data_IF_878174558106
#
_entry.id   IF_878174558106
#
_cell.length_a   1.000
_cell.length_b   1.000
_cell.length_c   1.000
_cell.angle_alpha   90.00
_cell.angle_beta   90.00
_cell.angle_gamma   90.00
#
_symmetry.space_group_name_H-M   'P 1'
#
loop_
_entity.id
_entity.type
_entity.pdbx_description
1 polymer ?
#
# COMPACT_ATOMS: atom_id res chain seq x y z
N UNK A 1 -41.15 28.21 13.72
CA UNK A 1 -39.41 27.61 13.85
C UNK A 1 -39.03 26.60 12.95
N UNK A 2 -40.05 25.35 12.87
CA UNK A 2 -39.75 24.34 12.26
C UNK A 2 -39.26 24.61 10.65
N UNK A 3 -39.97 25.38 10.01
CA UNK A 3 -39.92 25.38 8.88
C UNK A 3 -38.33 26.45 8.61
N UNK A 4 -37.96 26.97 9.40
CA UNK A 4 -36.70 28.00 9.17
C UNK A 4 -35.42 26.73 9.26
N UNK A 5 -35.70 25.49 10.45
CA UNK A 5 -34.66 24.59 10.59
C UNK A 5 -34.50 23.74 9.24
N UNK A 6 -35.31 23.52 8.42
CA UNK A 6 -35.33 22.58 7.39
C UNK A 6 -34.35 23.70 6.33
N UNK A 7 -34.98 24.84 5.93
CA UNK A 7 -34.58 25.43 5.36
C UNK A 7 -33.08 25.79 5.57
N UNK A 8 -32.33 26.01 7.03
CA UNK A 8 -31.07 26.14 7.29
C UNK A 8 -30.23 24.69 6.36
N UNK A 9 -30.86 23.54 7.08
CA UNK A 9 -30.29 22.09 6.81
C UNK A 9 -30.11 21.72 5.35
N UNK A 10 -31.59 22.18 3.93
CA UNK A 10 -31.38 21.96 2.81
C UNK A 10 -30.37 23.44 2.32
N UNK A 11 -29.49 24.11 2.85
CA UNK A 11 -28.90 25.18 2.51
C UNK A 11 -27.57 24.43 2.85
N UNK A 12 -27.40 23.90 4.12
CA UNK A 12 -26.30 23.03 4.41
C UNK A 12 -25.92 21.92 3.06
N UNK A 13 -27.26 21.35 3.17
CA UNK A 13 -26.77 20.31 2.04
C UNK A 13 -26.98 20.64 0.71
N UNK A 14 -26.90 21.56 0.03
CA UNK A 14 -26.83 22.01 -0.95
C UNK A 14 -24.99 22.40 -1.28
N UNK A 15 -24.50 23.19 -0.03
CA UNK A 15 -23.30 23.01 0.01
C UNK A 15 -21.72 22.56 0.19
N UNK A 16 -22.24 21.14 -0.06
CA UNK A 16 -21.84 19.89 0.11
C UNK A 16 -21.77 19.35 -1.31
N UNK A 17 -22.32 20.08 -2.13
CA UNK A 17 -21.89 19.63 -3.98
C UNK A 17 -20.95 20.52 -4.42
N UNK A 18 -19.21 19.82 -4.46
CA UNK A 18 -18.41 19.85 -5.31
C UNK A 18 -18.10 20.93 -5.71
N UNK A 19 -17.67 22.02 -5.55
CA UNK A 19 -16.52 22.85 -6.14
C UNK A 19 -15.95 21.62 -6.93
N UNK A 20 -16.18 21.67 -8.45
CA UNK A 20 -15.92 21.12 -9.20
C UNK A 20 -14.68 22.02 -9.74
N UNK A 21 -12.99 20.88 -9.13
CA UNK A 21 -11.97 21.81 -9.02
C UNK A 21 -11.42 21.54 -10.41
N UNK A 22 -10.82 22.72 -10.88
CA UNK A 22 -10.61 22.70 -12.25
C UNK A 22 -9.07 22.51 -12.16
N UNK A 23 -8.78 21.16 -12.82
CA UNK A 23 -7.76 20.14 -12.80
C UNK A 23 -7.29 20.85 -14.00
N UNK A 24 -7.86 21.46 -15.01
CA UNK A 24 -6.99 22.23 -16.02
C UNK A 24 -5.90 22.90 -15.79
N UNK A 25 -5.80 23.37 -14.46
CA UNK A 25 -4.85 25.19 -14.04
C UNK A 25 -4.19 24.19 -12.97
N UNK A 26 -3.22 24.79 -12.39
CA UNK A 26 -2.72 24.55 -11.08
C UNK A 26 -2.57 24.84 -10.01
N UNK A 27 -3.32 24.61 -9.30
CA UNK A 27 -3.78 24.83 -8.08
C UNK A 27 -3.22 24.01 -6.81
N UNK A 28 -4.24 25.01 -5.78
CA UNK A 28 -3.86 23.98 -4.18
C UNK A 28 -5.27 23.96 -3.55
N UNK A 29 -5.52 23.05 -2.96
CA UNK A 29 -6.76 22.58 -2.66
C UNK A 29 -6.27 21.97 -0.91
N UNK A 30 -6.95 22.85 -0.16
CA UNK A 30 -6.74 22.90 1.39
C UNK A 30 -7.62 21.85 2.17
N UNK A 31 -6.75 21.36 3.42
CA UNK A 31 -7.74 20.53 4.12
C UNK A 31 -9.03 21.38 4.74
N UNK A 32 -8.77 22.80 4.78
CA UNK A 32 -10.02 24.00 4.73
C UNK A 32 -11.21 23.78 3.59
N UNK A 33 -11.06 23.06 2.47
CA UNK A 33 -11.99 23.26 1.63
C UNK A 33 -11.83 24.47 0.48
N UNK A 34 -10.96 25.40 1.08
CA UNK A 34 -10.56 26.38 0.02
C UNK A 34 -9.64 25.86 -1.28
N UNK A 35 -9.80 26.80 -2.22
CA UNK A 35 -8.61 26.03 -3.40
C UNK A 35 -7.99 27.79 -3.60
N UNK A 36 -6.69 27.53 -4.16
CA UNK A 36 -6.15 28.67 -4.55
C UNK A 36 -5.35 28.34 -6.33
N UNK A 37 -5.96 28.91 -7.07
CA UNK A 37 -5.50 28.77 -8.09
C UNK A 37 -3.95 29.86 -8.81
N UNK A 38 -3.05 29.15 -9.22
CA UNK A 38 -1.73 30.24 -9.09
C UNK A 38 -0.93 29.39 -10.64
N UNK A 39 0.02 30.53 -11.29
CA UNK A 39 0.47 30.07 -12.84
C UNK A 39 1.66 29.17 -12.34
N UNK A 40 2.45 29.01 -11.50
CA UNK A 40 3.27 28.21 -11.10
C UNK A 40 3.33 27.68 -9.54
N UNK A 41 3.22 26.47 -9.42
CA UNK A 41 3.05 25.59 -8.26
C UNK A 41 4.61 24.71 -7.91
N UNK A 42 5.25 25.16 -7.06
CA UNK A 42 6.67 24.55 -6.75
C UNK A 42 6.65 24.20 -5.51
N UNK A 43 7.42 22.86 -5.07
CA UNK A 43 7.24 22.68 -3.92
C UNK A 43 9.29 22.95 -3.34
N UNK A 44 9.35 23.10 -2.38
CA UNK A 44 10.89 24.01 -2.36
C UNK A 44 10.94 23.91 -0.54
N UNK A 45 12.20 23.18 -0.53
CA UNK A 45 12.93 24.01 1.28
C UNK A 45 12.23 25.05 1.74
N UNK A 46 12.00 25.33 2.87
CA UNK A 46 12.53 26.65 3.59
C UNK A 46 13.72 26.87 4.38
N UNK A 47 13.68 28.16 4.62
CA UNK A 47 15.02 28.37 5.75
C UNK A 47 15.15 27.44 6.65
N UNK A 48 14.23 26.95 7.33
CA UNK A 48 14.01 26.00 8.29
C UNK A 48 14.45 24.52 8.23
N UNK A 49 14.90 24.28 6.81
CA UNK A 49 14.79 22.68 6.23
C UNK A 49 13.51 22.53 6.22
N UNK A 50 12.30 22.34 6.46
CA UNK A 50 11.30 22.09 6.29
C UNK A 50 10.65 22.24 4.63
N UNK A 51 9.22 21.72 4.50
CA UNK A 51 8.87 21.45 2.84
C UNK A 51 7.96 22.70 2.94
N UNK A 52 7.98 23.48 1.60
CA UNK A 52 6.77 24.52 1.36
C UNK A 52 6.36 24.26 0.53
N UNK A 53 4.90 24.91 -0.32
CA UNK A 53 4.46 24.83 -1.60
C UNK A 53 4.99 26.48 -2.06
N UNK A 54 5.45 26.76 -3.06
CA UNK A 54 5.59 28.15 -3.26
C UNK A 54 3.89 28.06 -4.59
N UNK A 55 2.97 29.07 -4.58
CA UNK A 55 2.37 28.61 -5.16
C UNK A 55 2.65 30.78 -5.78
N UNK A 56 3.11 30.47 -7.09
CA UNK A 56 3.86 32.44 -8.00
C UNK A 56 5.01 32.51 -6.64
N UNK A 57 4.30 33.97 -5.78
CA UNK A 57 5.20 34.33 -5.30
C UNK A 57 4.74 34.06 -3.63
N UNK A 58 3.77 33.30 -3.17
CA UNK A 58 3.19 33.20 -2.08
C UNK A 58 3.65 31.60 -1.44
N UNK A 59 3.94 31.82 -0.23
CA UNK A 59 4.62 30.55 0.42
C UNK A 59 3.56 30.04 1.14
N UNK A 60 3.26 28.38 1.33
CA UNK A 60 2.46 27.45 1.85
C UNK A 60 3.00 26.54 2.54
N UNK A 61 2.14 26.20 3.30
CA UNK A 61 2.84 25.02 4.62
C UNK A 61 2.16 23.88 3.92
N UNK A 62 2.86 23.22 3.67
CA UNK A 62 2.53 21.39 3.11
C UNK A 62 1.65 20.74 4.03
N UNK A 63 1.76 21.53 4.97
CA UNK A 63 0.81 20.35 6.45
C UNK A 63 -1.00 20.76 6.38
N UNK A 64 -0.72 22.29 5.26
CA UNK A 64 -2.44 23.09 5.08
C UNK A 64 -2.68 22.38 3.73
N UNK A 65 -2.44 21.71 3.11
CA UNK A 65 -2.49 21.55 1.43
C UNK A 65 -2.95 20.33 1.69
N UNK A 66 -3.92 19.67 0.83
CA UNK A 66 -4.69 18.22 0.76
C UNK A 66 -4.17 17.57 -0.33
N UNK A 67 -4.78 18.38 -1.40
CA UNK A 67 -4.09 18.32 -3.11
C UNK A 67 -3.35 19.24 -3.43
N UNK A 68 -2.53 19.43 -4.39
CA UNK A 68 -2.41 20.64 -5.46
C UNK A 68 -1.89 19.44 -6.75
N UNK A 69 -2.31 20.84 -8.16
CA UNK A 69 -1.93 19.96 -9.41
C UNK A 69 -1.05 21.14 -9.39
N UNK A 70 -0.06 20.77 -10.51
CA UNK A 70 1.31 21.54 -11.10
C UNK A 70 1.63 20.74 -12.65
N UNK A 71 2.20 21.34 -13.22
CA UNK A 71 3.09 21.13 -14.07
C UNK A 71 3.35 19.38 -14.61
N UNK A 72 3.88 19.06 -13.15
CA UNK A 72 4.38 17.67 -12.68
C UNK A 72 3.52 16.31 -12.56
N UNK A 73 2.42 17.14 -12.16
CA UNK A 73 0.69 15.91 -12.08
C UNK A 73 0.20 16.29 -10.81
N UNK A 74 -0.87 15.61 -10.52
CA UNK A 74 -2.09 15.46 -9.30
C UNK A 74 -1.06 14.76 -8.12
N UNK A 75 -0.97 15.40 -6.99
CA UNK A 75 -0.76 15.15 -5.52
C UNK A 75 -1.18 15.34 -4.87
N UNK A 76 -1.49 13.91 -3.64
CA UNK A 76 -2.13 14.28 -2.84
C UNK A 76 -1.52 14.00 -1.02
N UNK A 77 -1.53 14.58 -0.34
CA UNK A 77 -0.97 14.74 1.48
C UNK A 77 -1.18 13.61 1.76
N UNK A 78 -0.26 12.93 2.10
CA UNK A 78 -0.28 11.67 2.69
C UNK A 78 -0.24 11.42 4.62
N UNK A 79 -0.25 13.09 5.31
CA UNK A 79 0.12 13.46 6.36
C UNK A 79 -1.14 12.87 7.46
N UNK A 80 -2.25 12.61 7.06
CA UNK A 80 -3.43 11.82 7.96
C UNK A 80 -3.64 10.57 7.97
N UNK A 81 -2.32 9.56 7.01
CA UNK A 81 -2.18 8.21 6.84
C UNK A 81 -0.88 8.37 7.91
N UNK A 82 -0.06 9.08 8.17
CA UNK A 82 1.75 8.90 8.77
C UNK A 82 1.37 9.09 10.16
N UNK A 83 2.04 7.91 10.67
CA UNK A 83 1.96 8.13 12.26
C UNK A 83 2.22 9.67 12.66
N UNK A 84 3.21 9.78 12.37
CA UNK A 84 4.42 11.18 12.91
C UNK A 84 3.45 12.54 12.32
N UNK A 85 2.37 12.54 11.68
CA UNK A 85 1.95 13.35 11.00
C UNK A 85 3.07 14.37 9.76
N UNK A 86 4.30 13.53 9.36
CA UNK A 86 4.92 14.29 8.28
C UNK A 86 4.19 14.28 7.15
N UNK A 87 3.93 15.23 6.63
CA UNK A 87 3.74 15.96 5.24
C UNK A 87 4.53 15.36 4.03
N UNK A 88 4.01 14.36 3.85
CA UNK A 88 4.42 13.62 2.54
C UNK A 88 3.29 14.02 1.34
N UNK A 89 3.61 13.62 -0.18
CA UNK A 89 2.83 14.18 -0.93
C UNK A 89 2.76 12.39 -1.47
N UNK A 90 1.64 12.06 -2.30
CA UNK A 90 1.46 11.14 -3.18
C UNK A 90 1.42 11.24 -4.57
N UNK A 91 1.77 10.59 -5.32
CA UNK A 91 1.08 11.76 -7.08
C UNK A 91 -0.09 10.13 -7.72
N UNK A 92 -0.83 11.24 -8.24
CA UNK A 92 -1.76 10.59 -8.79
C UNK A 92 -1.79 9.24 -10.04
N UNK A 93 -1.67 7.98 -10.14
CA UNK A 93 -1.24 7.20 -11.21
C UNK A 93 -2.38 7.03 -11.52
N UNK A 94 -3.44 6.63 -11.42
CA UNK A 94 -5.20 6.40 -11.95
C UNK A 94 -5.95 7.20 -11.49
N UNK A 95 -7.04 7.61 -12.44
CA UNK A 95 -7.94 8.89 -12.01
C UNK A 95 -8.94 8.00 -12.77
N UNK A 96 -10.55 8.44 -11.75
CA UNK A 96 -11.54 7.60 -12.31
C UNK A 96 -12.44 7.67 -10.93
N UNK A 97 -13.19 7.10 -10.92
CA UNK A 97 -14.59 6.68 -9.70
C UNK A 97 -13.56 6.71 -8.31
N UNK A 98 -12.63 6.14 -8.68
CA UNK A 98 -11.32 6.19 -7.51
C UNK A 98 -9.67 6.94 -7.70
N UNK A 99 -9.78 6.96 -7.36
CA UNK A 99 -7.97 7.58 -8.10
C UNK A 99 -7.21 7.08 -6.93
N UNK A 100 -5.75 6.65 -7.77
CA UNK A 100 -5.08 5.57 -7.00
C UNK A 100 -3.36 6.49 -7.20
N UNK A 101 -3.14 6.71 -5.72
CA UNK A 101 -1.55 7.61 -5.32
C UNK A 101 -1.07 6.59 -5.16
N UNK A 102 0.31 6.92 -5.77
CA UNK A 102 2.07 6.19 -5.34
C UNK A 102 2.74 7.48 -4.71
N UNK A 103 3.15 6.66 -3.54
CA UNK A 103 4.74 7.88 -2.61
C UNK A 103 5.57 7.90 -3.54
N UNK A 104 5.53 9.37 -3.65
CA UNK A 104 7.11 9.82 -4.23
C UNK A 104 7.94 10.28 -3.62
N UNK A 105 9.11 10.70 -3.55
CA UNK A 105 10.30 10.41 -2.79
C UNK A 105 10.58 11.85 -3.51
N UNK A 106 11.46 12.67 -3.23
CA UNK A 106 11.98 14.21 -3.57
C UNK A 106 13.07 13.82 -3.80
N UNK A 107 13.88 14.79 -4.51
CA UNK A 107 15.37 14.48 -4.87
C UNK A 107 15.97 15.16 -3.51
N UNK A 108 17.55 14.89 -3.16
CA UNK A 108 17.81 15.86 -2.16
C UNK A 108 18.77 17.05 -3.05
N UNK A 109 18.44 18.05 -3.73
CA UNK A 109 18.88 18.48 -4.54
C UNK A 109 19.35 20.18 -3.67
N UNK A 110 20.89 20.25 -3.80
CA UNK A 110 21.30 21.15 -3.17
C UNK A 110 20.27 22.62 -2.73
N UNK A 111 20.42 23.74 -1.98
CA UNK A 111 19.62 24.99 -1.60
C UNK A 111 19.46 25.46 -2.80
N UNK A 112 20.64 25.37 -3.99
CA UNK A 112 21.06 26.40 -5.21
C UNK A 112 20.13 25.69 -5.99
N UNK A 113 19.26 24.62 -6.42
CA UNK A 113 18.64 24.48 -7.55
C UNK A 113 16.96 24.93 -7.48
N UNK A 114 17.24 25.75 -8.38
CA UNK A 114 15.88 26.12 -8.48
C UNK A 114 14.37 25.37 -8.63
N UNK A 115 14.15 24.20 -8.71
CA UNK A 115 13.16 23.51 -8.71
C UNK A 115 13.94 21.93 -8.04
N UNK A 116 12.67 21.38 -7.38
CA UNK A 116 12.90 19.79 -7.21
C UNK A 116 11.34 19.66 -7.84
N UNK A 117 12.26 18.59 -8.98
CA UNK A 117 11.49 17.77 -9.97
C UNK A 117 10.72 16.94 -9.18
N UNK A 118 9.71 15.68 -9.65
CA UNK A 118 9.31 14.31 -9.00
C UNK A 118 10.45 13.62 -9.64
N UNK A 119 11.25 12.47 -9.17
CA UNK A 119 11.85 11.74 -9.70
C UNK A 119 11.42 10.97 -10.80
N UNK A 120 11.59 10.72 -11.64
CA UNK A 120 11.03 9.56 -13.09
C UNK A 120 11.10 8.45 -12.02
N UNK A 121 10.12 8.13 -11.44
CA UNK A 121 9.76 6.59 -10.92
C UNK A 121 8.85 5.66 -11.83
N UNK A 122 9.35 4.47 -12.13
CA UNK A 122 8.48 3.30 -12.40
C UNK A 122 7.29 3.33 -11.61
N UNK A 123 5.99 3.65 -12.27
CA UNK A 123 4.97 3.42 -12.18
C UNK A 123 4.44 1.71 -11.84
N UNK A 124 4.32 1.68 -10.15
CA UNK A 124 4.67 0.15 -9.25
C UNK A 124 3.02 -0.49 -9.97
N UNK A 125 2.85 -1.80 -10.06
CA UNK A 125 1.57 -2.53 -10.26
C UNK A 125 0.42 -2.15 -9.15
N UNK A 126 -0.77 -2.26 -8.87
CA UNK A 126 -1.36 -1.43 -7.86
C UNK A 126 -1.11 -2.79 -6.50
N UNK A 127 -0.72 -1.78 -5.67
CA UNK A 127 -0.06 -2.67 -3.95
C UNK A 127 -0.78 -2.01 -2.76
N UNK A 128 -1.07 -3.12 -1.84
CA UNK A 128 -0.92 -2.04 -0.46
C UNK A 128 -0.27 -0.92 -0.40
N UNK A 129 0.88 -0.94 -0.62
CA UNK A 129 1.81 0.48 -0.05
C UNK A 129 0.80 1.87 -0.46
N UNK A 130 0.32 1.83 -1.59
CA UNK A 130 -0.73 2.32 -2.37
C UNK A 130 -1.54 3.25 -1.52
N UNK A 131 -2.13 4.47 -2.20
CA UNK A 131 -3.43 5.41 -1.24
C UNK A 131 -4.20 5.75 -2.61
N UNK A 132 -5.59 5.90 -2.27
CA UNK A 132 -6.55 5.91 -2.86
C UNK A 132 -7.61 7.11 -2.15
N UNK A 133 -8.44 7.90 -2.94
CA UNK A 133 -9.73 8.47 -2.56
C UNK A 133 -11.29 8.40 -3.46
N UNK A 134 -12.13 8.86 -3.37
CA UNK A 134 -13.25 9.30 -4.13
C UNK A 134 -13.39 10.55 -4.48
N UNK A 135 -13.16 11.04 -5.39
CA UNK A 135 -12.93 12.37 -5.90
C UNK A 135 -12.06 13.19 -4.76
N UNK A 136 -12.79 14.11 -4.00
CA UNK A 136 -11.70 14.94 -2.75
C UNK A 136 -11.53 13.95 -1.74
N UNK A 137 -12.05 13.24 -1.63
CA UNK A 137 -12.57 12.84 -0.09
C UNK A 137 -10.55 12.27 0.41
N UNK A 138 -10.82 12.37 1.76
CA UNK A 138 -9.49 12.26 2.35
C UNK A 138 -8.76 10.80 2.01
N UNK A 139 -7.63 10.61 1.34
CA UNK A 139 -6.68 9.88 1.57
C UNK A 139 -7.17 8.33 2.02
N UNK A 140 -6.87 7.81 1.77
CA UNK A 140 -6.91 6.44 2.57
C UNK A 140 -5.98 5.14 2.11
N UNK A 141 -5.87 4.14 2.98
CA UNK A 141 -4.30 3.23 2.56
C UNK A 141 -5.07 2.10 1.48
N UNK A 142 -4.82 1.51 0.86
CA UNK A 142 -5.09 0.65 -0.09
C UNK A 142 -5.02 -0.93 0.68
N UNK A 143 -6.20 -1.29 0.65
CA UNK A 143 -6.17 -2.31 1.92
C UNK A 143 -7.76 -3.15 1.44
N UNK A 144 -7.73 -4.15 1.27
CA UNK A 144 -9.14 -5.18 1.56
C UNK A 144 -10.30 -4.66 1.82
N UNK A 145 -10.38 -4.03 3.43
CA UNK A 145 -11.21 -3.72 4.51
C UNK A 145 -11.66 -2.16 3.51
N UNK A 146 -10.83 -1.30 3.42
CA UNK A 146 -10.93 -0.23 2.72
C UNK A 146 -11.66 0.15 1.39
N UNK A 147 -10.88 -1.03 0.48
CA UNK A 147 -11.44 -1.24 -1.48
C UNK A 147 -12.83 -1.72 -0.47
N UNK A 148 -12.93 -2.68 -0.25
CA UNK A 148 -14.31 -3.09 -0.25
C UNK A 148 -15.28 -2.46 0.44
N UNK A 149 -15.26 -1.71 1.45
CA UNK A 149 -15.86 0.14 1.80
C UNK A 149 -16.61 0.49 0.27
N UNK A 150 -15.22 1.35 -0.46
CA UNK A 150 -15.64 2.05 -1.32
C UNK A 150 -16.48 1.54 -2.28
N UNK A 151 -16.07 0.22 -2.61
CA UNK A 151 -16.82 -0.38 -3.76
C UNK A 151 -17.75 -0.72 -3.48
N UNK A 152 -18.60 -0.75 -2.68
CA UNK A 152 -19.44 -1.57 -2.34
C UNK A 152 -20.72 -1.81 -3.00
N UNK A 153 -21.10 -0.83 -4.34
CA UNK A 153 -21.80 -0.67 -4.84
C UNK A 153 -21.45 -1.37 -6.34
N UNK A 154 -20.01 -1.62 -6.50
CA UNK A 154 -20.21 -2.74 -7.65
C UNK A 154 -19.49 -4.55 -7.25
N UNK A 155 -20.89 -5.12 -7.74
CA UNK A 155 -20.24 -6.48 -6.86
C UNK A 155 -19.45 -7.51 -8.01
N UNK A 156 -19.28 -6.71 -9.07
CA UNK A 156 -18.25 -7.15 -9.80
C UNK A 156 -16.59 -6.87 -9.46
N UNK A 157 -16.57 -5.89 -9.14
CA UNK A 157 -15.08 -5.28 -8.54
C UNK A 157 -14.62 -5.97 -7.07
N UNK A 158 -16.35 -5.97 -6.25
CA UNK A 158 -16.09 -6.73 -4.74
C UNK A 158 -15.76 -8.33 -5.30
N UNK A 159 -16.09 -8.76 -6.37
CA UNK A 159 -15.93 -10.55 -6.73
C UNK A 159 -14.51 -10.15 -6.72
N UNK A 160 -13.58 -9.54 -7.32
CA UNK A 160 -12.39 -9.40 -7.61
C UNK A 160 -11.55 -9.44 -6.33
N UNK A 161 -11.65 -8.29 -5.38
CA UNK A 161 -10.95 -7.94 -4.02
C UNK A 161 -11.43 -9.67 -3.54
N UNK A 162 -12.61 -10.16 -3.49
CA UNK A 162 -12.32 -11.56 -2.75
C UNK A 162 -11.71 -12.73 -3.17
N UNK A 163 -11.28 -12.42 -4.23
CA UNK A 163 -10.12 -13.16 -5.04
C UNK A 163 -8.96 -12.81 -4.42
N UNK A 164 -8.92 -11.47 -4.42
CA UNK A 164 -7.53 -11.59 -3.55
C UNK A 164 -7.24 -11.64 -2.16
N UNK A 165 -8.35 -11.68 -1.64
CA UNK A 165 -8.65 -11.81 -0.11
C UNK A 165 -8.36 -13.80 -0.14
N UNK A 166 -8.81 -14.26 -1.04
CA UNK A 166 -8.37 -15.68 -0.93
C UNK A 166 -7.20 -15.99 -1.51
N UNK A 167 -6.17 -15.86 -2.12
CA UNK A 167 -4.67 -15.68 -2.38
C UNK A 167 -4.02 -15.02 -1.46
N UNK A 168 -4.43 -14.21 -0.44
CA UNK A 168 -3.87 -13.90 0.51
C UNK A 168 -3.38 -15.18 1.61
N UNK A 169 -5.19 -15.49 2.06
CA UNK A 169 -5.24 -16.09 3.01
C UNK A 169 -4.51 -18.11 2.58
N UNK A 170 -4.67 -18.38 1.18
CA UNK A 170 -3.81 -19.44 0.70
C UNK A 170 -2.46 -19.01 1.29
N UNK A 171 -1.47 -18.34 0.64
CA UNK A 171 -0.33 -17.96 0.50
C UNK A 171 0.01 -18.04 2.53
N UNK A 172 -0.53 -17.57 3.17
CA UNK A 172 -0.60 -17.18 5.18
C UNK A 172 -0.77 -19.20 5.19
N UNK A 173 -1.69 -19.84 5.00
CA UNK A 173 -1.97 -21.25 5.21
C UNK A 173 -0.44 -21.96 4.85
N UNK A 174 0.00 -21.85 3.31
CA UNK A 174 1.37 -22.37 3.15
C UNK A 174 2.60 -22.00 3.64
N UNK A 175 2.81 -20.85 4.21
CA UNK A 175 3.98 -20.34 5.05
C UNK A 175 3.98 -21.06 6.91
N UNK A 176 2.40 -21.17 6.78
CA UNK A 176 2.41 -21.69 8.69
C UNK A 176 2.98 -23.06 8.10
N UNK A 177 2.13 -23.34 7.33
CA UNK A 177 2.61 -25.12 6.94
C UNK A 177 4.21 -25.44 6.58
N UNK A 178 4.44 -24.21 5.81
CA UNK A 178 5.94 -24.27 5.81
C UNK A 178 7.11 -24.42 6.92
N UNK A 179 6.54 -23.60 7.84
CA UNK A 179 7.30 -23.18 9.31
C UNK A 179 6.88 -24.67 10.30
N UNK A 180 5.66 -25.53 9.73
CA UNK A 180 5.93 -26.44 10.72
C UNK A 180 6.35 -27.98 10.62
N UNK A 181 6.59 -27.38 8.85
CA UNK A 181 7.53 -28.87 8.05
C UNK A 181 8.78 -28.93 8.38
N UNK A 182 9.52 -27.38 8.49
CA UNK A 182 11.46 -27.01 9.02
C UNK A 182 11.03 -27.27 10.21
N UNK A 183 10.56 -27.22 11.42
CA UNK A 183 10.68 -27.06 12.77
C UNK A 183 10.44 -28.74 12.97
N UNK A 184 9.08 -29.62 12.62
CA UNK A 184 8.97 -30.82 12.60
C UNK A 184 10.33 -31.45 11.99
N UNK A 185 11.28 -31.09 10.44
CA UNK A 185 12.30 -31.35 10.08
C UNK A 185 13.59 -31.38 11.22
N UNK A 186 13.54 -30.24 11.76
CA UNK A 186 14.47 -30.04 13.02
C UNK A 186 14.53 -30.77 14.41
N UNK A 187 13.29 -31.33 14.85
CA UNK A 187 12.94 -32.64 15.58
C UNK A 187 13.58 -33.59 15.28
N UNK A 188 13.06 -34.01 13.70
CA UNK A 188 13.30 -35.62 13.28
C UNK A 188 14.95 -35.80 13.35
N UNK A 189 15.65 -34.73 13.44
CA UNK A 189 17.14 -34.51 12.84
C UNK A 189 17.49 -34.73 14.04
N UNK A 190 17.14 -33.77 15.30
CA UNK A 190 17.42 -33.99 16.80
C UNK A 190 17.22 -35.15 17.25
N UNK A 191 15.95 -35.73 17.29
CA UNK A 191 15.48 -37.24 17.36
C UNK A 191 16.20 -38.28 16.93
N UNK A 192 16.84 -38.10 15.73
CA UNK A 192 17.61 -39.03 14.77
C UNK A 192 19.28 -38.67 15.47
N UNK A 193 19.75 -37.74 16.27
CA UNK A 193 21.06 -37.59 16.43
C UNK A 193 21.88 -38.47 17.97
N UNK A 194 21.15 -39.52 19.03
CA UNK A 194 21.89 -39.97 19.79
C UNK A 194 21.65 -41.92 19.42
N UNK A 195 22.96 -41.70 19.46
CA UNK A 195 23.72 -43.33 18.64
C UNK A 195 22.81 -44.23 19.36
N UNK A 196 22.11 -45.43 18.44
CA UNK A 196 21.48 -46.79 18.56
C UNK A 196 22.48 -47.31 18.50
N UNK A 197 23.10 -47.86 19.66
CA UNK A 197 23.92 -49.23 19.43
C UNK A 197 22.98 -50.55 18.85
N UNK A 198 23.09 -50.89 17.86
CA UNK A 198 22.20 -52.41 17.82
C UNK A 198 22.94 -53.54 18.43
N UNK A 199 22.73 -54.50 18.74
CA UNK A 199 23.26 -55.46 19.98
C UNK A 199 24.35 -56.02 19.19
N UNK A 200 25.46 -56.60 20.13
CA UNK A 200 26.78 -56.97 19.60
C UNK A 200 26.72 -57.72 18.44
N UNK A 201 27.10 -57.70 17.68
CA UNK A 201 27.78 -58.20 17.02
C UNK A 201 29.10 -59.70 16.61
N UNK A 202 28.97 -60.51 16.61
CA UNK A 202 29.83 -61.81 16.32
C UNK A 202 31.16 -61.56 16.18
N UNK A 203 31.95 -61.51 17.45
CA UNK A 203 33.28 -60.97 17.49
C UNK A 203 33.20 -59.32 18.53
N UNK A 204 32.63 -59.04 19.08
CA UNK A 204 32.28 -57.97 19.92
C UNK A 204 32.57 -56.79 19.61
N UNK A 205 32.29 -56.09 18.49
CA UNK A 205 32.09 -55.21 17.75
C UNK A 205 30.85 -54.48 17.61
N UNK A 206 30.55 -53.11 17.72
CA UNK A 206 29.52 -52.59 17.82
C UNK A 206 29.25 -52.72 16.44
N UNK A 207 27.85 -53.05 16.20
CA UNK A 207 27.06 -52.34 15.20
C UNK A 207 26.34 -51.20 14.97
N UNK A 208 26.70 -50.25 14.34
CA UNK A 208 26.01 -48.99 13.93
C UNK A 208 24.84 -49.31 13.06
N UNK A 209 23.66 -49.02 12.96
CA UNK A 209 22.75 -48.85 12.08
C UNK A 209 22.73 -47.53 11.15
N UNK A 210 22.84 -47.77 10.09
CA UNK A 210 22.44 -46.49 9.17
C UNK A 210 21.34 -45.60 9.60
N UNK A 211 21.27 -44.63 9.70
CA UNK A 211 20.29 -43.82 10.01
C UNK A 211 19.95 -43.19 8.92
N UNK A 212 18.63 -43.48 8.75
CA UNK A 212 18.15 -42.52 7.38
C UNK A 212 17.59 -41.09 8.00
N UNK A 213 18.44 -39.97 7.17
CA UNK A 213 18.20 -38.29 7.64
C UNK A 213 16.78 -38.14 6.62
N UNK A 214 16.36 -38.69 5.38
CA UNK A 214 15.72 -38.74 4.46
C UNK A 214 14.54 -37.82 4.84
N UNK A 215 13.82 -38.53 5.78
CA UNK A 215 12.93 -38.11 6.23
C UNK A 215 12.68 -35.92 6.83
N UNK A 216 13.88 -36.15 7.42
CA UNK A 216 14.38 -34.69 7.53
C UNK A 216 14.39 -33.87 6.03
N UNK A 217 15.16 -34.24 5.25
CA UNK A 217 15.46 -33.15 4.08
C UNK A 217 14.54 -33.36 3.21
N UNK A 218 13.13 -34.42 3.07
CA UNK A 218 11.76 -34.60 2.71
C UNK A 218 11.42 -33.00 3.00
N UNK A 219 11.03 -33.15 4.57
CA UNK A 219 10.47 -32.04 5.45
C UNK A 219 11.12 -30.72 5.32
N UNK A 220 12.38 -30.97 4.83
CA UNK A 220 12.72 -29.07 4.98
C UNK A 220 12.90 -28.96 3.42
N UNK A 221 12.76 -29.89 2.31
CA UNK A 221 12.75 -29.58 1.02
C UNK A 221 10.94 -28.96 0.84
N UNK A 222 10.05 -29.65 1.60
CA UNK A 222 8.41 -29.41 1.31
C UNK A 222 8.32 -28.40 2.02
N UNK A 223 9.32 -27.58 3.59
CA UNK A 223 8.76 -26.63 3.94
C UNK A 223 9.53 -25.05 3.03
N UNK A 224 10.59 -25.57 2.42
CA UNK A 224 11.06 -24.37 1.80
C UNK A 224 10.02 -24.43 0.13
N UNK A 225 10.08 -25.69 -0.52
CA UNK A 225 8.84 -25.61 -1.50
C UNK A 225 7.63 -24.72 -1.32
N UNK A 226 6.79 -24.78 -0.09
CA UNK A 226 5.20 -23.99 0.56
C UNK A 226 5.53 -22.73 0.80
N UNK A 227 7.14 -22.15 1.08
CA UNK A 227 7.40 -20.70 1.65
C UNK A 227 7.43 -20.17 0.17
N UNK A 228 8.59 -20.40 -0.24
CA UNK A 228 8.22 -19.99 -2.06
C UNK A 228 7.00 -20.27 -2.87
N UNK A 229 5.97 -21.31 -2.77
CA UNK A 229 4.54 -21.00 -3.46
C UNK A 229 3.89 -20.12 -2.69
N UNK A 230 3.85 -20.20 -1.48
CA UNK A 230 3.04 -18.93 -0.83
C UNK A 230 3.33 -17.59 -1.05
N UNK A 231 4.68 -17.41 -1.17
CA UNK A 231 5.36 -16.14 -1.34
C UNK A 231 4.51 -15.40 -3.16
N UNK A 232 4.66 -16.31 -3.82
CA UNK A 232 4.18 -16.11 -5.12
C UNK A 232 2.83 -15.87 -5.52
N UNK A 233 1.75 -17.17 -4.74
CA UNK A 233 0.56 -17.11 -4.41
C UNK A 233 0.19 -15.66 -4.10
N UNK A 234 0.88 -15.00 -2.63
CA UNK A 234 1.08 -13.95 -2.51
C UNK A 234 0.72 -12.64 -3.10
N UNK A 235 1.74 -13.16 -4.02
CA UNK A 235 2.31 -11.45 -4.55
C UNK A 235 1.20 -11.50 -6.37
N UNK A 236 0.88 -12.87 -6.58
CA UNK A 236 0.01 -12.96 -7.81
C UNK A 236 -1.44 -12.11 -7.58
N UNK A 237 -1.83 -12.28 -6.00
CA UNK A 237 -2.82 -11.59 -5.41
C UNK A 237 -2.84 -10.06 -5.93
N UNK A 238 -1.95 -9.19 -6.39
CA UNK A 238 -1.81 -7.78 -5.71
C UNK A 238 -2.56 -7.46 -7.51
N UNK A 239 -2.56 -8.23 -8.79
CA UNK A 239 -3.21 -8.26 -9.69
C UNK A 239 -4.76 -8.16 -9.81
N UNK A 240 -5.52 -8.62 -8.56
CA UNK A 240 -6.66 -9.05 -8.34
C UNK A 240 -7.18 -7.36 -7.99
N UNK A 241 -6.20 -6.85 -7.16
CA UNK A 241 -6.43 -5.19 -6.73
C UNK A 241 -6.75 -4.78 -7.68
N UNK A 242 -5.48 -4.71 -8.52
CA UNK A 242 -5.68 -3.81 -10.12
C UNK A 242 -6.38 -3.93 -10.91
N UNK A 243 -7.39 -5.34 -11.22
CA UNK A 243 -8.62 -5.75 -12.10
C UNK A 243 -9.73 -4.94 -11.28
N UNK A 244 -9.82 -4.97 -10.09
CA UNK A 244 -10.50 -4.49 -9.29
C UNK A 244 -11.29 -3.23 -9.21
N UNK A 245 -9.98 -2.21 -9.01
CA UNK A 245 -9.83 -0.53 -9.75
C UNK A 245 -9.95 -0.13 -10.70
N UNK A 246 -9.77 -1.13 -12.20
CA UNK A 246 -9.95 -0.90 -13.14
C UNK A 246 -11.36 -1.35 -13.66
N UNK A 247 -11.92 -2.26 -13.15
CA UNK A 247 -13.46 -2.36 -13.45
C UNK A 247 -13.97 -1.72 -12.82
N UNK A 248 -14.04 -0.98 -11.60
CA UNK A 248 -14.53 0.09 -10.59
C UNK A 248 -14.62 1.73 -11.16
N UNK A 249 -13.52 1.63 -11.89
CA UNK A 249 -13.27 3.20 -12.72
C UNK A 249 -13.60 3.05 -14.10
N UNK A 250 -14.03 1.89 -14.97
CA UNK A 250 -15.35 1.65 -15.95
C UNK A 250 -16.38 1.92 -15.77
#
# INVERSE_FOLDING_TARGET
>A
MKKLLILVLACYGLNARSQQLNESRNFLYFYSDSTVYAQKIRLRPDFSGGWSLRADSRRVSVAQVKFFNNQDGFFANTRRLSLLGEATFAERIIEGKINLYQEVLYDNVPIEGEYYGFRDYRRQAVNTRMFFNKGYSDLERVNYRNLNEAMADNPKSLALLREYKSRKSLGIVMYVAAGAAIIASGITLMSNSGFKQSSAGFGGMPKYEDRSYTGSFVLLGLGAGLSLGGYLVGESGKKSIERAVDNYNR
#
